data_IF_061271624602
#
_entry.id   IF_061271624602
#
_cell.length_a   1.000
_cell.length_b   1.000
_cell.length_c   1.000
_cell.angle_alpha   90.00
_cell.angle_beta   90.00
_cell.angle_gamma   90.00
#
_symmetry.space_group_name_H-M   'P 1'
#
loop_
_entity.id
_entity.type
_entity.pdbx_description
1 polymer ?
#
# COMPACT_ATOMS: atom_id res chain seq x y z
N UNK A 1 12.12 -17.77 26.44
CA UNK A 1 12.44 -17.59 24.27
C UNK A 1 13.72 -17.10 24.80
N UNK A 2 14.54 -16.92 23.35
CA UNK A 2 15.53 -16.22 22.85
C UNK A 2 14.75 -15.75 21.74
N UNK A 3 15.20 -14.29 21.54
CA UNK A 3 14.91 -13.27 20.31
C UNK A 3 15.82 -13.80 19.03
N UNK A 4 14.48 -13.45 18.17
CA UNK A 4 14.76 -14.50 16.76
C UNK A 4 14.70 -12.78 15.80
N UNK A 5 15.81 -12.70 15.02
CA UNK A 5 15.79 -11.69 13.88
C UNK A 5 14.77 -12.10 12.73
N UNK A 6 14.61 -13.03 12.54
CA UNK A 6 13.66 -13.83 11.93
C UNK A 6 12.57 -13.29 11.28
N UNK A 7 11.64 -13.14 12.35
CA UNK A 7 10.22 -11.95 12.09
C UNK A 7 11.09 -10.49 11.65
N UNK A 8 11.90 -9.70 12.31
CA UNK A 8 12.45 -8.36 12.41
C UNK A 8 12.87 -8.29 11.00
N UNK A 9 13.69 -9.70 10.28
CA UNK A 9 14.26 -8.97 9.08
C UNK A 9 13.02 -9.60 8.13
N UNK A 10 12.00 -9.72 8.07
CA UNK A 10 10.73 -9.81 7.47
C UNK A 10 10.18 -8.42 7.23
N UNK A 11 9.70 -7.95 8.67
CA UNK A 11 9.12 -6.81 8.78
C UNK A 11 10.16 -5.35 8.23
N UNK A 12 11.93 -5.48 8.14
CA UNK A 12 12.87 -4.55 7.93
C UNK A 12 12.18 -4.46 6.40
N UNK A 13 12.34 -5.40 5.66
CA UNK A 13 12.02 -5.53 4.27
C UNK A 13 10.41 -4.75 4.15
N UNK A 14 9.51 -5.32 4.74
CA UNK A 14 8.18 -4.40 4.39
C UNK A 14 8.76 -2.90 4.81
N UNK A 15 9.14 -2.67 5.58
CA UNK A 15 9.20 -1.04 5.95
C UNK A 15 10.49 -0.64 4.75
N UNK A 16 11.12 -1.74 4.18
CA UNK A 16 11.58 -0.89 3.13
C UNK A 16 11.39 -0.68 1.30
N UNK A 17 9.70 -1.70 1.39
CA UNK A 17 8.48 -1.40 0.83
C UNK A 17 8.15 -0.32 0.87
N UNK A 18 7.82 0.14 1.82
CA UNK A 18 7.10 1.24 2.46
C UNK A 18 8.03 3.12 1.78
N UNK A 19 9.16 2.51 1.78
CA UNK A 19 10.50 3.30 1.41
C UNK A 19 9.87 3.77 -0.09
N UNK A 20 10.04 2.54 -0.36
CA UNK A 20 9.82 2.29 -2.18
C UNK A 20 8.65 2.70 -2.99
N UNK A 21 7.42 2.94 -2.33
CA UNK A 21 6.22 3.09 -2.40
C UNK A 21 6.34 4.79 -2.33
N UNK A 22 6.72 5.38 -1.49
CA UNK A 22 7.22 6.88 -0.99
C UNK A 22 7.83 7.52 -2.11
N UNK A 23 9.18 6.70 -2.49
CA UNK A 23 9.95 7.15 -3.84
C UNK A 23 9.52 7.38 -4.84
N UNK A 24 8.59 6.24 -5.16
CA UNK A 24 8.19 5.70 -6.78
C UNK A 24 6.85 6.25 -7.65
N UNK A 25 7.71 7.05 -8.68
CA UNK A 25 6.26 8.04 -9.68
C UNK A 25 5.80 6.86 -10.56
N UNK A 26 6.34 5.75 -11.23
CA UNK A 26 6.00 4.79 -11.52
C UNK A 26 5.07 3.96 -11.22
N UNK A 27 3.65 4.18 -12.03
CA UNK A 27 2.77 3.51 -11.34
C UNK A 27 2.99 1.82 -11.60
N UNK A 28 3.83 0.69 -12.20
CA UNK A 28 4.10 -0.30 -12.46
C UNK A 28 4.64 -0.63 -11.15
N UNK A 29 5.82 0.20 -10.90
CA UNK A 29 7.06 -0.01 -9.83
C UNK A 29 6.38 0.12 -8.56
N UNK A 30 5.61 1.04 -8.20
CA UNK A 30 4.21 0.88 -7.19
C UNK A 30 3.78 0.02 -6.88
N UNK A 31 3.06 -0.98 -8.06
CA UNK A 31 2.08 -2.12 -7.62
C UNK A 31 3.53 -3.10 -7.38
N UNK A 32 4.15 -3.38 -8.00
CA UNK A 32 5.26 -4.07 -7.54
C UNK A 32 5.70 -4.05 -6.19
N UNK A 33 5.69 -3.10 -5.59
CA UNK A 33 6.24 -2.61 -4.49
C UNK A 33 5.18 -3.08 -3.58
N UNK A 34 3.97 -2.64 -3.84
CA UNK A 34 2.90 -2.84 -2.93
C UNK A 34 2.93 -4.70 -2.91
N UNK A 35 2.51 -5.52 -3.58
CA UNK A 35 2.43 -6.85 -3.62
C UNK A 35 4.29 -7.30 -3.40
N UNK A 36 5.19 -6.76 -3.13
CA UNK A 36 6.16 -7.20 -2.39
C UNK A 36 6.06 -7.08 -0.98
N UNK A 37 5.58 -5.90 -0.80
CA UNK A 37 5.17 -5.28 1.09
C UNK A 37 4.04 -6.24 1.70
N UNK A 38 2.71 -6.50 0.61
CA UNK A 38 1.95 -7.95 1.41
C UNK A 38 2.48 -9.44 1.44
N UNK A 39 3.34 -9.59 0.42
CA UNK A 39 4.41 -10.91 0.56
C UNK A 39 4.99 -10.63 2.18
N UNK A 40 5.86 -9.52 2.50
CA UNK A 40 6.93 -9.49 3.58
C UNK A 40 5.79 -9.61 4.68
N UNK A 41 4.47 -8.99 4.87
CA UNK A 41 3.40 -8.84 5.75
C UNK A 41 3.51 -10.43 6.14
N UNK A 42 2.76 -11.45 5.27
CA UNK A 42 2.48 -12.36 5.87
C UNK A 42 3.61 -13.27 6.36
N UNK A 43 5.38 -12.85 5.26
CA UNK A 43 6.12 -13.91 6.04
C UNK A 43 6.58 -13.43 7.42
N UNK A 44 5.85 -12.02 7.82
CA UNK A 44 6.68 -11.65 9.44
C UNK A 44 5.51 -12.43 10.27
N UNK A 45 4.04 -12.59 10.10
CA UNK A 45 3.30 -13.69 10.90
C UNK A 45 3.78 -15.09 10.96
N UNK A 46 4.03 -15.82 9.58
CA UNK A 46 4.53 -17.04 9.46
C UNK A 46 5.75 -16.73 10.26
N UNK A 47 6.91 -16.67 10.25
CA UNK A 47 7.86 -16.58 10.87
C UNK A 47 7.91 -15.96 12.23
N UNK A 48 7.13 -15.69 12.76
CA UNK A 48 6.50 -15.15 14.26
C UNK A 48 5.84 -16.52 14.96
N UNK A 49 4.71 -17.38 13.70
CA UNK A 49 4.43 -18.64 14.39
C UNK A 49 5.76 -19.63 14.08
N UNK A 50 6.27 -19.67 13.52
CA UNK A 50 7.54 -20.81 13.28
C UNK A 50 8.25 -20.64 14.53
N UNK A 51 8.54 -18.99 15.29
CA UNK A 51 9.45 -19.22 16.33
C UNK A 51 8.78 -18.87 17.53
N UNK A 52 7.55 -18.48 17.85
CA UNK A 52 6.46 -18.38 19.27
C UNK A 52 5.92 -19.69 19.42
N UNK A 53 5.80 -20.77 18.10
CA UNK A 53 4.75 -21.70 18.67
C UNK A 53 5.38 -22.49 19.50
N UNK A 54 6.20 -23.05 19.44
CA UNK A 54 6.79 -23.55 20.23
C UNK A 54 6.41 -23.58 22.19
N UNK A 55 6.40 -22.24 22.39
CA UNK A 55 5.44 -22.20 23.49
C UNK A 55 4.03 -22.39 23.70
N UNK A 56 3.42 -23.12 24.65
CA UNK A 56 2.55 -23.75 25.08
C UNK A 56 1.57 -22.61 24.80
N UNK A 57 2.20 -21.41 25.51
CA UNK A 57 0.75 -20.43 25.88
C UNK A 57 0.47 -19.57 24.18
N UNK A 58 1.38 -19.95 22.84
CA UNK A 58 1.01 -18.84 22.13
C UNK A 58 0.05 -19.23 21.34
N UNK A 59 -0.63 -20.39 21.42
CA UNK A 59 -2.43 -20.24 20.84
C UNK A 59 -2.97 -19.14 21.51
N UNK A 60 -3.03 -18.88 23.31
CA UNK A 60 -3.74 -18.11 23.52
C UNK A 60 -3.60 -16.54 22.96
N UNK A 61 -2.25 -16.35 23.31
CA UNK A 61 -1.83 -15.00 23.12
C UNK A 61 -2.02 -14.62 21.56
N UNK A 62 -1.57 -15.09 20.73
CA UNK A 62 -1.96 -14.72 19.37
C UNK A 62 -3.38 -14.77 18.71
N UNK A 63 -4.58 -15.11 19.39
CA UNK A 63 -6.02 -15.60 19.01
C UNK A 63 -6.04 -14.13 18.98
N UNK A 64 -6.11 -13.14 19.66
CA UNK A 64 -6.41 -11.50 19.97
C UNK A 64 -6.00 -10.97 18.31
N UNK A 65 -4.41 -11.28 17.90
CA UNK A 65 -4.00 -10.82 16.96
C UNK A 65 -5.12 -11.58 15.63
N UNK A 66 -5.05 -12.74 15.43
CA UNK A 66 -5.33 -13.30 14.65
C UNK A 66 -6.61 -13.13 14.18
N UNK A 67 -7.69 -12.92 15.38
CA UNK A 67 -8.76 -11.97 15.27
C UNK A 67 -8.97 -10.81 14.40
N UNK A 68 -8.25 -9.97 14.78
CA UNK A 68 -7.79 -9.11 14.13
C UNK A 68 -7.42 -8.93 12.78
N UNK A 69 -6.69 -9.78 12.45
CA UNK A 69 -6.38 -9.85 10.86
C UNK A 69 -7.48 -10.43 10.14
N UNK A 70 -8.44 -10.90 10.91
CA UNK A 70 -9.55 -11.31 9.92
C UNK A 70 -11.16 -10.49 10.16
N UNK A 71 -10.80 -9.47 11.12
CA UNK A 71 -12.23 -8.78 11.11
C UNK A 71 -11.93 -6.74 10.95
N UNK A 72 -10.69 -6.49 11.69
CA UNK A 72 -9.92 -5.66 10.94
C UNK A 72 -10.17 -5.02 9.46
N UNK A 73 -10.58 -4.18 8.99
CA UNK A 73 -10.87 -3.95 7.42
C UNK A 73 -9.67 -3.62 6.94
N UNK A 74 -8.26 -3.04 7.09
CA UNK A 74 -7.25 -2.65 6.80
C UNK A 74 -6.74 -4.24 6.85
N UNK A 75 -6.91 -5.23 8.26
CA UNK A 75 -5.35 -6.60 7.88
C UNK A 75 -6.56 -7.33 7.16
N UNK A 76 -7.70 -7.35 7.17
CA UNK A 76 -8.57 -8.46 6.23
C UNK A 76 -8.18 -7.90 4.67
N UNK A 77 -8.58 -7.21 4.33
CA UNK A 77 -8.37 -6.64 3.16
C UNK A 77 -6.66 -6.98 2.92
N UNK A 78 -5.56 -6.24 3.57
CA UNK A 78 -4.44 -6.66 2.71
C UNK A 78 -4.05 -8.30 2.73
N UNK A 79 -4.76 -8.94 3.67
CA UNK A 79 -4.61 -10.61 3.51
C UNK A 79 -5.22 -11.17 2.31
N UNK A 80 -6.24 -10.68 1.87
CA UNK A 80 -6.78 -11.10 0.78
C UNK A 80 -6.32 -10.55 -0.41
N UNK A 81 -6.10 -9.32 -0.53
CA UNK A 81 -5.15 -8.65 -1.51
C UNK A 81 -4.20 -9.43 -1.71
N UNK A 82 -3.45 -10.24 -1.25
CA UNK A 82 -2.28 -11.02 -1.74
C UNK A 82 -2.56 -12.36 -1.69
N UNK A 83 -3.74 -12.66 -1.38
CA UNK A 83 -4.41 -14.22 -1.81
C UNK A 83 -4.77 -13.97 -3.50
N UNK A 84 -5.53 -12.76 -3.76
CA UNK A 84 -5.79 -12.34 -4.90
C UNK A 84 -5.18 -12.48 -5.90
N UNK A 85 -3.70 -11.79 -5.33
CA UNK A 85 -2.82 -11.54 -6.25
C UNK A 85 -1.86 -12.78 -6.89
N UNK A 86 -1.77 -13.94 -5.69
CA UNK A 86 -1.18 -15.21 -5.40
C UNK A 86 -1.99 -15.86 -6.57
N UNK A 87 -3.21 -16.15 -6.71
CA UNK A 87 -3.89 -16.68 -7.12
C UNK A 87 -5.04 -16.85 -8.11
N UNK A 88 -5.11 -15.64 -8.69
CA UNK A 88 -6.13 -15.19 -9.93
C UNK A 88 -5.73 -14.71 -10.51
N UNK A 89 -4.42 -14.33 -10.45
CA UNK A 89 -3.89 -13.34 -11.55
C UNK A 89 -4.81 -12.00 -11.84
N UNK A 90 -5.79 -11.31 -10.76
CA UNK A 90 -6.31 -10.54 -10.84
C UNK A 90 -5.02 -9.22 -10.30
N UNK A 91 -5.80 -8.22 -11.65
CA UNK A 91 -5.04 -6.60 -10.60
C UNK A 91 -5.48 -6.30 -9.78
N UNK A 92 -4.97 -6.06 -8.68
CA UNK A 92 -4.75 -5.69 -7.69
C UNK A 92 -5.01 -4.04 -7.45
N UNK A 93 -4.17 -3.81 -8.43
CA UNK A 93 -4.54 -2.10 -8.63
C UNK A 93 -4.86 -1.68 -9.51
N UNK A 94 -5.48 -0.24 -9.67
CA UNK A 94 -5.58 0.36 -11.16
C UNK A 94 -4.93 1.51 -11.16
N UNK A 95 -4.53 1.50 -12.80
CA UNK A 95 -3.39 2.69 -13.24
C UNK A 95 -4.87 4.06 -13.61
N UNK A 96 -4.50 4.96 -12.61
CA UNK A 96 -5.25 6.08 -12.86
C UNK A 96 -4.30 6.85 -14.18
N UNK A 97 -5.10 7.37 -15.26
CA UNK A 97 -4.41 7.79 -16.48
C UNK A 97 -3.79 9.67 -15.86
N UNK A 98 -2.69 9.39 -16.55
CA UNK A 98 -1.68 10.76 -15.87
C UNK A 98 -2.95 11.78 -16.91
N UNK A 99 -2.50 13.06 -16.03
CA UNK A 99 -2.95 14.13 -16.88
C UNK A 99 -2.47 15.41 -17.04
N UNK A 100 -2.30 16.63 -17.31
CA UNK A 100 -1.11 17.39 -17.69
C UNK A 100 -1.84 18.65 -16.97
N UNK A 101 -1.13 19.74 -16.45
CA UNK A 101 -2.10 20.91 -16.49
C UNK A 101 -0.99 22.16 -17.17
N UNK A 102 -1.83 23.32 -17.48
CA UNK A 102 -1.34 24.13 -18.25
C UNK A 102 -1.35 25.26 -17.66
N UNK A 103 -0.71 25.66 -16.72
CA UNK A 103 -0.48 27.50 -16.22
C UNK A 103 0.22 28.02 -16.65
N UNK A 104 -0.15 30.06 -16.27
CA UNK A 104 0.68 30.85 -16.87
C UNK A 104 2.14 30.86 -15.89
N UNK A 105 3.36 30.80 -16.55
CA UNK A 105 4.13 30.68 -16.38
C UNK A 105 4.55 32.02 -15.06
N UNK A 106 3.62 33.27 -15.57
CA UNK A 106 3.88 34.49 -15.27
C UNK A 106 2.45 35.24 -14.66
N UNK A 107 2.16 35.48 -13.87
CA UNK A 107 0.69 36.22 -13.30
C UNK A 107 -0.31 35.15 -13.33
N UNK A 108 -1.14 35.69 -12.97
CA UNK A 108 -2.42 34.38 -12.63
C UNK A 108 -3.64 33.90 -13.48
N UNK A 109 -3.48 34.54 -14.80
CA UNK A 109 -4.14 34.12 -15.58
C UNK A 109 -3.29 33.68 -17.46
N UNK A 110 -4.62 32.42 -17.77
CA UNK A 110 -3.99 31.65 -18.61
C UNK A 110 -5.19 32.15 -19.47
N UNK A 111 -4.47 33.03 -20.99
CA UNK A 111 -5.51 32.71 -22.07
C UNK A 111 -5.21 31.57 -23.05
N UNK A 112 -5.53 30.98 -23.58
CA UNK A 112 -5.29 29.86 -24.71
C UNK A 112 -5.74 30.44 -26.04
N UNK A 113 -4.87 30.78 -26.60
CA UNK A 113 -5.68 31.87 -28.54
C UNK A 113 -6.03 30.10 -29.08
N UNK A 114 -5.45 29.40 -29.32
CA UNK A 114 -5.51 27.64 -29.84
C UNK A 114 -4.73 27.11 -29.62
N UNK A 115 -5.47 25.80 -29.86
CA UNK A 115 -4.92 24.61 -28.47
C UNK A 115 -5.19 23.21 -29.75
N UNK A 116 -4.18 22.16 -30.02
CA UNK A 116 -4.69 21.82 -31.01
C UNK A 116 -4.10 20.10 -30.25
N UNK A 117 -5.48 19.05 -29.90
CA UNK A 117 -4.51 17.75 -29.24
C UNK A 117 -5.32 17.05 -30.00
N UNK A 118 -3.84 15.92 -30.48
CA UNK A 118 -4.07 14.66 -31.26
C UNK A 118 -3.15 13.52 -30.97
N UNK A 119 -4.18 12.38 -30.67
CA UNK A 119 -3.99 11.59 -29.86
C UNK A 119 -3.43 11.37 -28.30
N UNK A 120 -3.89 12.53 -27.63
CA UNK A 120 -3.03 12.53 -26.14
C UNK A 120 -1.86 13.46 -26.45
N UNK A 121 -1.21 14.10 -27.16
CA UNK A 121 -0.38 14.84 -27.99
C UNK A 121 -0.94 16.27 -28.05
N UNK A 122 -0.25 17.43 -27.80
CA UNK A 122 -0.04 18.75 -27.87
C UNK A 122 0.17 19.44 -29.56
N UNK A 123 -0.18 19.07 -30.68
CA UNK A 123 0.10 19.49 -31.80
C UNK A 123 0.65 21.10 -32.13
N UNK A 124 -0.15 21.84 -31.32
CA UNK A 124 -0.88 23.29 -31.38
C UNK A 124 -0.82 24.01 -30.01
N UNK A 125 -0.05 24.94 -29.38
CA UNK A 125 -0.80 25.89 -28.63
C UNK A 125 0.05 27.45 -28.59
N UNK A 126 -0.87 27.81 -28.49
CA UNK A 126 -0.79 29.28 -28.75
C UNK A 126 -1.53 30.28 -27.31
N UNK A 127 -0.66 30.77 -26.88
CA UNK A 127 -1.14 31.63 -25.47
C UNK A 127 -0.68 32.81 -25.50
N UNK A 128 -1.13 33.80 -24.25
CA UNK A 128 -0.39 35.23 -24.23
C UNK A 128 0.63 35.73 -23.21
N UNK A 129 1.14 34.42 -22.93
CA UNK A 129 1.84 34.33 -21.62
C UNK A 129 2.71 32.95 -21.63
N UNK A 130 3.86 32.74 -21.54
CA UNK A 130 4.74 31.81 -21.64
C UNK A 130 3.62 30.40 -20.25
N UNK A 131 3.90 29.25 -21.07
CA UNK A 131 3.16 28.30 -20.11
C UNK A 131 3.94 27.62 -18.90
N UNK A 132 3.90 27.47 -17.84
CA UNK A 132 4.23 26.14 -16.91
C UNK A 132 3.45 24.90 -17.32
N UNK A 133 3.97 23.89 -17.81
CA UNK A 133 3.51 22.42 -17.67
C UNK A 133 3.84 21.88 -17.01
N UNK A 134 2.79 21.10 -16.56
CA UNK A 134 2.91 20.12 -15.22
C UNK A 134 2.31 19.09 -15.65
N UNK A 135 3.16 17.70 -15.84
CA UNK A 135 2.90 16.64 -15.95
C UNK A 135 2.27 15.90 -14.35
N UNK A 136 0.85 15.77 -14.45
CA UNK A 136 0.39 14.35 -13.43
C UNK A 136 1.13 13.19 -13.51
N UNK A 137 1.74 12.35 -13.62
CA UNK A 137 1.57 11.25 -13.62
C UNK A 137 0.53 10.52 -13.44
N UNK A 138 0.33 9.25 -13.68
CA UNK A 138 -0.65 8.57 -13.85
C UNK A 138 -0.12 7.75 -12.19
N UNK A 139 -1.15 7.29 -11.59
CA UNK A 139 -0.47 6.97 -10.18
C UNK A 139 -1.39 5.43 -9.66
N UNK A 140 -0.70 4.70 -9.23
CA UNK A 140 -0.68 2.84 -9.34
C UNK A 140 -2.07 3.53 -8.14
N UNK A 141 -3.73 2.95 -7.92
CA UNK A 141 -4.44 2.81 -6.75
C UNK A 141 -4.54 1.83 -5.98
N UNK A 142 -5.00 1.26 -4.96
CA UNK A 142 -5.49 0.10 -4.23
C UNK A 142 -6.94 0.52 -4.97
N UNK A 143 -7.33 -0.96 -5.40
CA UNK A 143 -8.81 -1.27 -5.68
C UNK A 143 -9.26 -2.56 -4.76
N UNK A 144 -10.77 -2.66 -4.79
CA UNK A 144 -11.65 -3.96 -4.27
C UNK A 144 -10.75 -4.92 -4.83
N UNK A 145 -10.81 -5.59 -4.05
CA UNK A 145 -9.87 -7.56 -4.26
C UNK A 145 -11.35 -7.96 -4.26
N UNK A 146 -11.27 -9.08 -5.05
CA UNK A 146 -12.11 -10.78 -5.09
C UNK A 146 -11.36 -12.11 -4.56
N UNK A 147 -11.51 -12.41 -3.89
CA UNK A 147 -10.99 -13.49 -2.84
C UNK A 147 -11.79 -14.61 -2.65
N UNK A 148 -11.73 -15.82 -3.49
CA UNK A 148 -12.55 -17.13 -3.30
C UNK A 148 -14.14 -16.66 -3.25
N UNK A 149 -14.60 -15.89 -4.11
CA UNK A 149 -15.72 -15.28 -4.66
C UNK A 149 -16.63 -14.21 -3.77
N UNK A 150 -15.77 -13.82 -2.11
CA UNK A 150 -16.12 -12.59 -1.67
C UNK A 150 -15.45 -11.31 -2.45
N UNK A 151 -15.59 -9.61 -2.03
CA UNK A 151 -15.73 -8.93 -2.39
C UNK A 151 -15.04 -8.54 -1.17
N UNK A 152 -13.70 -8.06 -1.02
CA UNK A 152 -13.05 -6.91 0.12
C UNK A 152 -12.98 -5.66 -0.33
N UNK A 153 -13.87 -4.75 -0.27
CA UNK A 153 -13.52 -3.31 -0.72
C UNK A 153 -12.15 -2.60 0.24
N UNK A 154 -11.46 -1.36 -0.88
CA UNK A 154 -10.62 -0.84 -0.14
C UNK A 154 -10.84 -0.11 1.61
N UNK A 155 -10.06 -0.30 2.30
CA UNK A 155 -10.63 -0.25 3.94
C UNK A 155 -10.73 1.15 4.19
N UNK A 156 -11.67 2.11 4.73
CA UNK A 156 -11.64 3.37 5.07
C UNK A 156 -11.70 2.97 6.48
N UNK A 157 -11.04 2.09 7.45
CA UNK A 157 -11.06 2.55 8.52
C UNK A 157 -9.71 1.04 8.83
N UNK A 158 -8.76 1.37 9.94
CA UNK A 158 -7.89 0.44 10.69
C UNK A 158 -7.87 0.54 12.44
N UNK A 159 -8.13 -0.53 12.95
CA UNK A 159 -8.24 -0.43 14.39
C UNK A 159 -9.52 1.01 15.14
N UNK A 160 -10.44 0.71 14.37
CA UNK A 160 -11.83 2.15 14.87
C UNK A 160 -11.63 3.14 14.71
N UNK A 161 -10.29 3.39 13.78
CA UNK A 161 -9.42 4.93 13.30
C UNK A 161 -9.91 4.98 11.76
N UNK A 162 -10.40 6.26 11.49
CA UNK A 162 -11.09 6.53 10.08
C UNK A 162 -9.35 6.70 9.08
N UNK A 163 -9.50 6.34 7.79
CA UNK A 163 -8.37 6.41 6.73
C UNK A 163 -8.72 7.22 5.88
N UNK A 164 -8.68 8.41 5.83
CA UNK A 164 -8.97 9.79 5.00
C UNK A 164 -9.09 9.52 3.83
N UNK A 165 -7.73 9.04 3.55
CA UNK A 165 -6.97 8.77 1.98
C UNK A 165 -6.43 7.30 1.95
N UNK A 166 -7.17 6.38 1.70
CA UNK A 166 -6.32 5.42 1.73
C UNK A 166 -5.93 4.80 0.00
N UNK A 167 -4.72 5.28 0.40
CA UNK A 167 -3.42 5.06 -1.07
C UNK A 167 -2.43 3.71 -0.23
N UNK A 168 -1.41 3.31 -1.36
CA UNK A 168 -0.39 2.13 -0.94
C UNK A 168 0.22 2.91 0.11
N UNK A 169 0.54 4.06 0.52
CA UNK A 169 1.29 4.58 1.04
C UNK A 169 1.10 4.58 2.79
N UNK A 170 -0.74 5.08 2.66
CA UNK A 170 -1.24 5.55 3.54
C UNK A 170 -1.28 3.88 4.79
N UNK A 171 -1.92 2.74 3.64
CA UNK A 171 -2.37 1.58 4.18
C UNK A 171 -1.01 1.39 4.83
N UNK A 172 0.51 1.00 4.15
CA UNK A 172 1.91 0.32 4.55
C UNK A 172 2.07 0.79 5.54
N UNK A 173 1.91 2.09 5.99
CA UNK A 173 2.47 2.51 7.23
C UNK A 173 2.04 1.97 7.99
N UNK A 174 0.52 1.98 8.23
CA UNK A 174 -0.78 1.42 9.45
C UNK A 174 0.02 0.03 9.51
N UNK A 175 -0.03 -0.93 8.20
CA UNK A 175 0.41 -2.25 8.53
C UNK A 175 1.70 -2.02 9.03
N UNK A 176 2.65 -1.87 8.71
CA UNK A 176 3.75 -1.64 9.74
C UNK A 176 3.75 -1.55 10.72
N UNK A 177 3.14 -0.46 11.07
CA UNK A 177 2.94 -0.27 12.65
C UNK A 177 1.87 -1.35 13.56
N UNK A 178 0.66 -1.81 12.87
CA UNK A 178 0.61 -2.91 13.69
C UNK A 178 1.38 -4.19 13.91
N UNK A 179 2.59 -5.03 12.57
CA UNK A 179 3.54 -5.54 13.00
C UNK A 179 4.33 -5.32 14.12
N UNK A 180 4.87 -4.22 13.73
CA UNK A 180 5.87 -3.89 14.30
C UNK A 180 5.74 -3.69 16.04
N UNK A 181 3.96 -3.27 16.59
CA UNK A 181 3.39 -3.33 17.72
C UNK A 181 3.48 -4.58 18.05
N UNK A 182 3.00 -5.72 17.43
CA UNK A 182 2.51 -7.03 17.38
C UNK A 182 3.68 -7.55 17.37
N UNK A 183 4.71 -7.38 17.27
CA UNK A 183 6.38 -7.97 17.72
C UNK A 183 6.92 -7.67 18.51
N UNK A 184 6.72 -6.32 19.00
CA UNK A 184 7.11 -6.12 20.96
C UNK A 184 6.63 -6.50 21.31
N UNK A 185 5.14 -6.84 21.41
CA UNK A 185 4.39 -7.12 22.28
C UNK A 185 4.42 -9.07 22.44
N UNK A 186 5.26 -9.63 21.15
CA UNK A 186 5.58 -10.89 21.10
C UNK A 186 6.60 -11.51 22.04
N UNK A 187 8.02 -9.77 21.85
CA UNK A 187 9.32 -10.38 22.20
C UNK A 187 8.76 -10.28 24.24
N UNK A 188 8.41 -8.87 24.33
CA UNK A 188 7.94 -8.81 25.65
C UNK A 188 7.26 -9.83 26.59
N UNK A 189 6.82 -10.51 25.58
CA UNK A 189 5.90 -11.83 26.21
C UNK A 189 6.34 -12.66 26.87
N UNK A 190 7.22 -13.23 25.24
CA UNK A 190 7.62 -14.38 25.32
C UNK A 190 9.30 -15.10 25.49
N UNK A 191 10.15 -14.04 25.45
CA UNK A 191 11.51 -13.58 25.46
C UNK A 191 11.89 -12.97 26.88
N UNK A 192 11.41 -12.05 27.01
CA UNK A 192 11.41 -11.64 28.38
C UNK A 192 11.21 -11.81 29.76
#
# INVERSE_FOLDING_TARGET
>A
MKHSDAPWGALKRATDQVQALKAQTDPQKQAESWQDLLIQLERVWNKSEAHFSKSPKWTGWKSNYERLRKVDPLLSYLRHARNADEHTAEEITERKPGSWTLNPAIGKSLHIKHMNINKGQIERLETDVPVKFTVIDGAAAPIDVTDRGVAYAVPTEHLGKSIPSPNFVAMAELAVDFYTGTLKAAEEFFVD
#
